data_IF_097880715941
#
_entry.id   IF_097880715941
#
_cell.length_a   1.000
_cell.length_b   1.000
_cell.length_c   1.000
_cell.angle_alpha   90.00
_cell.angle_beta   90.00
_cell.angle_gamma   90.00
#
_symmetry.space_group_name_H-M   'P 1'
#
loop_
_entity.id
_entity.type
_entity.pdbx_description
1 polymer ?
#
# COMPACT_ATOMS: atom_id res chain seq x y z
N UNK A 1 10.22 -5.20 -5.78
CA UNK A 1 8.92 -4.93 -5.27
C UNK A 1 7.63 -4.99 -6.99
N UNK A 2 6.55 -5.45 -6.36
CA UNK A 2 6.14 -6.13 -7.28
C UNK A 2 4.69 -4.96 -7.85
N UNK A 3 4.63 -4.51 -8.90
CA UNK A 3 3.73 -3.26 -9.21
C UNK A 3 1.69 -4.26 -8.62
N UNK A 4 1.18 -2.97 -8.55
CA UNK A 4 0.52 -3.14 -7.68
C UNK A 4 -1.10 -3.30 -9.10
N UNK A 5 -2.05 -4.35 -9.10
CA UNK A 5 -2.71 -4.59 -10.02
C UNK A 5 -4.18 -4.07 -10.03
N UNK A 6 -5.24 -3.68 -10.81
CA UNK A 6 -6.53 -3.14 -10.27
C UNK A 6 -7.14 -4.42 -9.56
N UNK A 7 -6.61 -5.90 -9.81
CA UNK A 7 -7.49 -6.67 -8.70
C UNK A 7 -6.85 -7.05 -7.40
N UNK A 8 -5.19 -6.67 -7.32
CA UNK A 8 -5.05 -5.74 -5.85
C UNK A 8 -5.84 -4.67 -5.15
N UNK A 9 -6.34 -3.68 -5.29
CA UNK A 9 -7.14 -2.98 -5.65
C UNK A 9 -8.46 -2.96 -5.31
N UNK A 10 -9.14 -4.31 -5.75
CA UNK A 10 -10.41 -4.46 -5.63
C UNK A 10 -10.23 -5.38 -4.14
N UNK A 11 -9.07 -6.38 -4.48
CA UNK A 11 -8.98 -7.17 -2.82
C UNK A 11 -8.83 -6.00 -1.59
N UNK A 12 -7.89 -5.44 -1.69
CA UNK A 12 -7.62 -4.36 -0.46
C UNK A 12 -9.13 -3.80 -0.37
N UNK A 13 -10.01 -2.96 -1.38
CA UNK A 13 -11.17 -2.88 -0.94
C UNK A 13 -12.09 -3.45 -0.20
N UNK A 14 -12.29 -4.35 -0.70
CA UNK A 14 -12.78 -5.71 -0.32
C UNK A 14 -13.26 -6.40 1.24
N UNK A 15 -11.29 -6.37 1.59
CA UNK A 15 -10.91 -6.79 2.81
C UNK A 15 -10.95 -5.10 3.35
N UNK A 16 -11.49 -4.03 3.28
CA UNK A 16 -11.68 -2.54 4.12
C UNK A 16 -12.79 -2.60 4.16
N UNK A 17 -13.56 -3.47 3.66
CA UNK A 17 -15.67 -3.27 3.48
C UNK A 17 -15.60 -1.84 2.81
N UNK A 18 -14.82 -1.60 1.71
CA UNK A 18 -15.24 -0.48 1.07
C UNK A 18 -15.74 -0.72 -0.27
N UNK A 19 -16.61 0.00 -0.50
CA UNK A 19 -17.27 -0.15 -2.38
C UNK A 19 -16.75 0.98 -2.92
N UNK A 20 -15.77 0.14 -3.86
CA UNK A 20 -15.22 1.04 -5.06
C UNK A 20 -15.88 0.67 -6.15
N UNK A 21 -16.54 2.16 -7.30
CA UNK A 21 -16.76 1.96 -8.66
C UNK A 21 -16.11 1.89 -9.38
N UNK A 22 -16.26 0.86 -10.42
CA UNK A 22 -15.17 0.45 -11.54
C UNK A 22 -14.58 1.47 -12.11
N UNK A 23 -14.81 2.59 -12.44
CA UNK A 23 -14.80 3.91 -13.36
C UNK A 23 -13.69 4.36 -12.29
N UNK A 24 -13.86 4.38 -10.69
CA UNK A 24 -12.23 4.68 -9.86
C UNK A 24 -11.35 3.63 -9.66
N UNK A 25 -11.45 2.58 -10.08
CA UNK A 25 -10.47 1.57 -10.08
C UNK A 25 -8.77 1.76 -10.65
N UNK A 26 -9.19 2.33 -11.85
CA UNK A 26 -7.61 2.82 -12.33
C UNK A 26 -7.15 3.89 -11.48
N UNK A 27 -8.09 4.84 -11.36
CA UNK A 27 -7.41 6.38 -10.57
C UNK A 27 -6.53 5.61 -9.11
N UNK A 28 -7.45 4.79 -8.47
CA UNK A 28 -6.70 4.47 -7.62
C UNK A 28 -5.42 3.45 -7.37
N UNK A 29 -5.66 2.42 -8.25
CA UNK A 29 -4.67 1.62 -8.82
C UNK A 29 -3.02 2.94 -8.80
N UNK A 30 -2.96 3.84 -9.69
CA UNK A 30 -1.85 4.52 -9.68
C UNK A 30 -1.75 5.57 -8.97
N UNK A 31 -2.84 5.78 -7.98
CA UNK A 31 -2.24 6.66 -6.68
C UNK A 31 -2.03 5.66 -5.77
N UNK A 32 -2.06 4.32 -5.25
CA UNK A 32 -1.39 3.55 -5.07
C UNK A 32 -0.42 2.98 -5.10
N UNK A 33 0.03 2.85 -6.98
CA UNK A 33 1.43 2.40 -7.12
C UNK A 33 2.37 3.94 -6.47
N UNK A 34 1.92 5.07 -6.84
CA UNK A 34 2.46 6.03 -6.72
C UNK A 34 3.33 6.04 -4.78
N UNK A 35 2.14 5.95 -4.36
CA UNK A 35 2.21 5.68 -2.34
C UNK A 35 3.36 4.90 -2.43
N UNK A 36 3.10 3.79 -2.44
CA UNK A 36 3.93 1.83 -2.42
C UNK A 36 5.61 2.61 -3.20
N UNK A 37 5.70 3.40 -4.08
CA UNK A 37 6.96 3.99 -4.68
C UNK A 37 7.71 4.81 -3.49
N UNK A 38 6.80 5.83 -3.31
CA UNK A 38 7.48 6.56 -2.24
C UNK A 38 7.78 5.73 -1.04
N UNK A 39 6.90 4.95 -0.29
CA UNK A 39 7.41 4.32 0.97
C UNK A 39 8.17 3.29 0.76
N UNK A 40 8.83 2.62 -0.55
CA UNK A 40 9.59 1.64 -0.78
C UNK A 40 11.41 2.35 -0.41
N UNK A 41 11.40 3.65 -0.45
CA UNK A 41 12.35 4.53 0.11
C UNK A 41 12.32 4.17 1.13
N UNK A 42 12.01 3.40 1.72
CA UNK A 42 12.04 3.01 3.13
C UNK A 42 13.17 1.38 3.56
N UNK A 43 12.82 0.86 2.73
CA UNK A 43 13.78 -0.16 2.35
C UNK A 43 14.99 0.08 2.24
N UNK A 44 15.87 1.01 1.86
CA UNK A 44 17.36 1.08 2.03
C UNK A 44 17.65 1.67 3.60
N UNK A 45 16.64 1.39 4.81
CA UNK A 45 17.41 1.77 6.05
C UNK A 45 17.36 0.50 6.87
N UNK A 46 18.60 0.31 7.05
CA UNK A 46 18.69 -1.00 8.14
C UNK A 46 17.78 -1.15 9.32
N UNK A 47 17.34 -2.01 9.82
CA UNK A 47 16.22 -2.63 10.74
C UNK A 47 17.07 -3.12 11.86
N UNK A 48 17.85 -4.29 11.15
CA UNK A 48 18.67 -5.35 11.66
C UNK A 48 18.78 -4.87 13.60
N UNK A 49 18.54 -6.04 14.35
CA UNK A 49 18.25 -5.60 15.77
C UNK A 49 17.63 -4.46 16.56
N UNK A 50 16.61 -3.97 15.48
CA UNK A 50 16.15 -3.15 15.94
C UNK A 50 14.53 -3.54 16.47
N UNK A 51 13.76 -3.31 17.39
CA UNK A 51 11.84 -3.86 17.59
C UNK A 51 11.24 -2.92 17.48
N UNK A 52 10.10 -3.53 16.77
CA UNK A 52 9.05 -2.92 16.59
C UNK A 52 8.62 -1.62 17.80
N UNK A 53 8.15 -0.72 17.15
CA UNK A 53 7.92 0.33 18.45
C UNK A 53 6.05 0.43 17.93
N UNK A 54 5.27 0.09 19.13
CA UNK A 54 4.29 -0.13 18.43
C UNK A 54 2.71 0.31 19.38
N UNK A 55 3.80 1.55 20.83
CA UNK A 55 2.88 2.92 21.26
C UNK A 55 4.34 3.46 21.62
N UNK A 56 3.88 4.99 21.25
CA UNK A 56 4.56 5.91 22.23
C UNK A 56 4.07 6.11 23.54
N UNK A 57 5.59 6.59 24.14
CA UNK A 57 5.61 6.47 25.38
C UNK A 57 5.77 7.93 26.23
#
# INVERSE_FOLDING_TARGET
MSKITADDVRKVAHLARLQLPEEKIATYTGQLERILEYVAQLESVDTEGVPPTTRAV
#
